data_IF_427200874593
#
_entry.id   IF_427200874593
#
_cell.length_a   1.000
_cell.length_b   1.000
_cell.length_c   1.000
_cell.angle_alpha   90.00
_cell.angle_beta   90.00
_cell.angle_gamma   90.00
#
_symmetry.space_group_name_H-M   'P 1'
#
loop_
_entity.id
_entity.type
_entity.pdbx_description
1 polymer ?
#
# COMPACT_ATOMS: atom_id res chain seq x y z
N UNK A 1 -16.83 8.47 13.77
CA UNK A 1 -17.15 8.06 12.62
C UNK A 1 -16.79 7.05 12.84
N UNK A 2 -16.86 5.83 12.68
CA UNK A 2 -16.63 4.18 12.45
C UNK A 2 -16.71 3.97 11.03
N UNK A 3 -15.97 4.03 9.70
CA UNK A 3 -15.38 3.37 8.74
C UNK A 3 -16.14 1.85 8.91
N UNK A 4 -17.08 1.17 8.65
CA UNK A 4 -17.29 -0.07 8.70
C UNK A 4 -16.16 -0.15 7.43
N UNK A 5 -15.20 -1.24 7.81
CA UNK A 5 -14.31 -1.62 7.01
C UNK A 5 -14.88 -3.16 6.54
N UNK A 6 -15.27 -2.93 5.49
CA UNK A 6 -15.80 -4.02 4.51
C UNK A 6 -14.18 -4.69 4.02
N UNK A 7 -14.28 -5.72 4.70
CA UNK A 7 -12.88 -6.76 5.27
C UNK A 7 -13.25 -7.84 3.75
N UNK A 8 -13.18 -7.33 2.68
CA UNK A 8 -13.31 -8.41 1.27
C UNK A 8 -12.40 -10.09 2.08
N UNK A 9 -12.85 -10.72 1.89
CA UNK A 9 -12.21 -12.29 1.55
C UNK A 9 -11.91 -12.66 0.62
N UNK A 10 -11.23 -14.01 0.59
CA UNK A 10 -10.40 -14.50 -0.59
C UNK A 10 -12.26 -14.70 -1.29
N UNK A 11 -13.02 -15.56 -0.66
CA UNK A 11 -14.24 -16.24 -1.28
C UNK A 11 -14.86 -14.89 -2.26
N UNK A 12 -14.56 -13.50 -2.04
CA UNK A 12 -15.45 -12.46 -2.68
C UNK A 12 -15.05 -12.13 -4.08
N UNK A 13 -13.63 -12.88 -4.30
CA UNK A 13 -12.88 -12.78 -5.86
C UNK A 13 -14.02 -13.38 -6.83
N UNK A 14 -14.30 -12.70 -7.43
CA UNK A 14 -14.25 -12.50 -8.89
C UNK A 14 -13.78 -11.94 -9.87
N UNK A 15 -13.79 -12.67 -11.09
CA UNK A 15 -12.74 -11.78 -12.29
C UNK A 15 -14.14 -10.62 -12.87
N UNK A 16 -13.83 -9.11 -12.83
CA UNK A 16 -14.78 -8.81 -13.57
C UNK A 16 -14.23 -8.65 -15.23
N UNK A 17 -15.76 -8.38 -15.88
CA UNK A 17 -15.50 -8.40 -17.44
C UNK A 17 -14.50 -7.23 -18.09
N UNK A 18 -15.01 -5.85 -17.29
CA UNK A 18 -14.74 -4.71 -17.15
C UNK A 18 -13.30 -4.25 -16.95
N UNK A 19 -12.52 -5.70 -16.57
CA UNK A 19 -11.27 -5.16 -16.14
C UNK A 19 -10.10 -4.30 -16.90
N UNK A 20 -9.79 -2.87 -16.22
CA UNK A 20 -8.87 -2.49 -16.94
C UNK A 20 -7.38 -2.93 -17.11
N UNK A 21 -7.18 -2.79 -18.96
CA UNK A 21 -5.93 -3.27 -19.48
C UNK A 21 -4.46 -2.26 -18.56
N UNK A 22 -4.15 -2.93 -17.34
CA UNK A 22 -2.99 -2.48 -17.21
C UNK A 22 -1.62 -1.86 -17.85
N UNK A 23 -1.52 -2.83 -18.65
CA UNK A 23 -0.45 -2.73 -19.40
C UNK A 23 -0.45 -1.06 -20.21
N UNK A 24 -1.43 -0.22 -20.98
CA UNK A 24 -1.89 0.44 -20.72
C UNK A 24 -2.47 2.01 -20.28
N UNK A 25 -2.72 1.24 -19.11
CA UNK A 25 -2.94 2.58 -17.99
C UNK A 25 -2.26 3.03 -16.83
N UNK A 26 -0.99 2.03 -16.77
CA UNK A 26 0.67 1.97 -15.90
C UNK A 26 1.59 2.07 -16.52
N UNK A 27 2.25 3.64 -16.46
CA UNK A 27 3.71 3.70 -16.99
C UNK A 27 4.83 2.33 -16.92
N UNK A 28 5.07 1.91 -17.87
CA UNK A 28 6.37 0.96 -17.54
C UNK A 28 6.99 0.77 -16.03
N UNK A 29 7.48 0.12 -15.67
CA UNK A 29 8.64 0.46 -14.02
C UNK A 29 9.54 0.55 -15.16
N UNK A 30 10.92 1.16 -14.91
CA UNK A 30 11.96 1.77 -15.58
C UNK A 30 13.43 1.21 -14.34
N UNK A 31 12.74 0.50 -13.45
CA UNK A 31 13.72 0.73 -11.92
C UNK A 31 13.10 1.90 -11.10
N UNK A 32 14.63 2.49 -10.70
CA UNK A 32 14.81 3.00 -9.02
C UNK A 32 13.98 4.34 -9.31
N UNK A 33 14.32 4.76 -11.07
CA UNK A 33 13.76 6.46 -11.52
C UNK A 33 12.18 6.60 -11.75
N UNK A 34 11.34 5.76 -11.77
CA UNK A 34 10.16 5.81 -11.71
C UNK A 34 9.32 4.72 -10.59
N UNK A 35 10.12 4.10 -9.98
CA UNK A 35 9.30 3.65 -9.04
C UNK A 35 8.03 3.56 -7.83
N UNK A 36 8.22 5.04 -7.30
CA UNK A 36 6.94 5.65 -6.86
C UNK A 36 5.92 6.29 -7.36
N UNK A 37 6.23 6.75 -9.03
CA UNK A 37 5.19 7.09 -9.56
C UNK A 37 4.41 5.80 -10.32
N UNK A 38 5.17 4.58 -10.72
CA UNK A 38 4.99 3.35 -10.88
C UNK A 38 3.73 2.11 -9.96
N UNK A 39 4.28 2.44 -8.88
CA UNK A 39 3.83 1.79 -7.46
C UNK A 39 2.75 2.18 -7.43
N UNK A 40 2.70 3.66 -7.28
CA UNK A 40 1.15 4.47 -6.80
C UNK A 40 -0.09 4.40 -7.89
N UNK A 41 0.33 4.32 -9.52
CA UNK A 41 -0.44 4.21 -10.44
C UNK A 41 -0.59 2.20 -10.40
N UNK A 42 0.06 1.56 -10.26
CA UNK A 42 -0.18 -0.17 -10.48
C UNK A 42 -1.21 -0.35 -9.41
N UNK A 43 -0.82 0.22 -7.96
CA UNK A 43 -1.50 -0.15 -6.94
C UNK A 43 -2.92 0.32 -7.14
N UNK A 44 -3.41 1.87 -7.60
CA UNK A 44 -4.56 2.18 -7.93
C UNK A 44 -5.02 1.47 -9.32
N UNK A 45 -4.81 1.66 -10.18
CA UNK A 45 -5.34 0.46 -11.06
C UNK A 45 -5.91 -0.68 -10.58
N UNK A 46 -4.79 -1.67 -9.79
CA UNK A 46 -5.25 -2.93 -9.64
C UNK A 46 -6.52 -2.86 -8.58
N UNK A 47 -6.45 -1.84 -7.79
CA UNK A 47 -7.37 -1.82 -6.61
C UNK A 47 -8.81 -1.39 -7.63
N UNK A 48 -8.80 -0.83 -8.23
CA UNK A 48 -10.14 -0.21 -9.26
C UNK A 48 -10.71 -1.60 -9.88
N UNK A 49 -9.63 -2.51 -10.44
CA UNK A 49 -10.28 -4.01 -11.20
C UNK A 49 -10.75 -5.00 -10.16
N UNK A 50 -9.40 -5.09 -9.24
CA UNK A 50 -10.43 -5.54 -7.50
C UNK A 50 -9.60 -5.21 -6.98
N UNK A 51 -10.44 -5.05 -5.41
CA UNK A 51 -9.60 -4.89 -4.41
C UNK A 51 -8.71 -6.10 -3.62
N UNK A 52 -9.35 -7.43 -3.92
CA UNK A 52 -8.11 -8.71 -3.68
C UNK A 52 -7.18 -8.47 -4.06
N UNK A 53 -6.81 -7.63 -5.15
CA UNK A 53 -5.27 -7.73 -5.81
C UNK A 53 -4.31 -6.85 -4.93
N UNK A 54 -4.66 -5.81 -4.82
CA UNK A 54 -3.92 -5.02 -3.65
C UNK A 54 -3.86 -5.80 -2.37
N UNK A 55 -4.57 -6.48 -1.70
CA UNK A 55 -4.90 -6.98 -0.55
C UNK A 55 -3.45 -8.36 -0.49
N UNK A 56 -4.07 -8.99 -1.54
CA UNK A 56 -2.67 -9.76 -1.88
C UNK A 56 -1.38 -9.61 -1.61
N UNK A 57 -1.25 -8.33 -2.13
CA UNK A 57 0.28 -7.63 -2.44
C UNK A 57 0.46 -7.54 -0.63
N UNK A 58 -0.72 -6.86 -0.39
CA UNK A 58 -0.31 -6.22 1.46
C UNK A 58 -0.06 -7.51 2.07
N UNK A 59 -0.34 -8.39 2.15
CA UNK A 59 -0.05 -9.69 3.09
C UNK A 59 -1.92 -9.30 3.73
N UNK A 60 -2.42 -9.24 3.40
CA UNK A 60 -3.79 -8.65 3.90
C UNK A 60 -4.69 -9.93 3.47
N UNK A 61 -4.96 -10.68 2.35
CA UNK A 61 -5.50 -11.86 2.11
C UNK A 61 -4.81 -13.01 1.94
N UNK A 62 -4.83 -14.03 3.31
CA UNK A 62 -3.80 -15.40 3.15
C UNK A 62 -4.39 -16.80 2.26
N UNK A 63 -3.66 -17.81 1.55
CA UNK A 63 -3.98 -18.92 1.61
C UNK A 63 -4.93 -19.59 2.81
N UNK A 64 -5.91 -19.93 2.66
CA UNK A 64 -6.37 -20.50 3.27
C UNK A 64 -6.10 -21.87 4.16
N UNK A 65 -6.04 -21.66 5.67
CA UNK A 65 -4.75 -22.98 6.59
C UNK A 65 -5.77 -24.39 6.36
N UNK A 66 -5.16 -25.40 6.21
CA UNK A 66 -5.52 -26.67 6.06
C UNK A 66 -6.60 -26.86 7.15
N UNK A 67 -8.01 -27.72 7.26
CA UNK A 67 -8.53 -27.39 8.44
C UNK A 67 -8.73 -28.34 9.21
N UNK A 68 -9.24 -28.19 10.20
CA UNK A 68 -8.84 -29.15 11.24
C UNK A 68 -10.45 -30.39 11.40
N UNK A 69 -10.23 -31.38 11.05
CA UNK A 69 -10.93 -32.84 10.81
C UNK A 69 -11.05 -32.97 12.33
N UNK A 70 -12.29 -33.23 12.94
CA UNK A 70 -13.46 -33.96 13.63
C UNK A 70 -12.97 -35.67 13.71
N UNK A 71 -12.30 -36.17 14.85
CA UNK A 71 -12.30 -37.60 14.75
C UNK A 71 -13.61 -38.23 14.24
N UNK A 72 -13.99 -38.63 13.30
CA UNK A 72 -15.62 -39.67 13.16
C UNK A 72 -15.64 -40.80 13.89
N UNK A 73 -14.60 -40.95 14.55
CA UNK A 73 -14.47 -42.57 15.46
C UNK A 73 -15.81 -42.81 15.86
N UNK A 74 -16.34 -43.99 16.85
CA UNK A 74 -17.15 -43.83 17.76
C UNK A 74 -17.29 -43.65 18.92
N UNK A 75 -16.13 -43.66 19.38
CA UNK A 75 -15.38 -42.91 20.61
C UNK A 75 -15.40 -41.67 20.79
N UNK A 76 -14.70 -41.10 19.79
CA UNK A 76 -14.76 -39.61 19.60
C UNK A 76 -16.06 -39.03 19.50
N UNK A 77 -17.02 -39.60 19.06
CA UNK A 77 -18.33 -39.20 18.90
C UNK A 77 -19.22 -39.53 20.13
N UNK A 78 -19.16 -40.50 20.78
CA UNK A 78 -19.37 -40.83 22.28
C UNK A 78 -18.93 -40.02 23.04
N UNK A 79 -17.41 -39.35 23.33
CA UNK A 79 -16.87 -38.77 24.30
C UNK A 79 -17.92 -37.26 23.76
N UNK A 80 -18.00 -36.84 22.73
CA UNK A 80 -18.56 -35.81 22.12
C UNK A 80 -19.99 -35.55 22.87
N UNK A 81 -20.98 -36.18 22.70
CA UNK A 81 -21.95 -36.49 23.35
C UNK A 81 -22.16 -36.61 24.88
N UNK A 82 -21.12 -37.68 25.05
CA UNK A 82 -21.23 -36.97 27.18
C UNK A 82 -20.63 -35.45 27.23
N UNK A 83 -19.65 -35.18 26.28
CA UNK A 83 -19.47 -33.71 26.71
C UNK A 83 -20.48 -32.69 26.32
N UNK A 84 -21.52 -32.86 25.71
CA UNK A 84 -22.56 -32.20 25.51
C UNK A 84 -23.67 -32.15 26.51
N UNK A 85 -23.54 -33.20 26.84
CA UNK A 85 -24.98 -33.53 28.17
C UNK A 85 -24.18 -33.16 29.47
N UNK A 86 -23.19 -33.02 30.11
CA UNK A 86 -22.78 -31.98 30.93
C UNK A 86 -23.06 -32.08 32.32
N UNK A 87 -23.52 -34.07 32.09
CA UNK A 87 -23.78 -34.38 33.30
C UNK A 87 -25.36 -34.65 33.95
N UNK A 88 -26.23 -34.35 32.39
CA UNK A 88 -27.45 -34.36 32.37
C UNK A 88 -28.17 -35.55 31.90
N UNK A 89 -28.71 -36.50 33.06
CA UNK A 89 -29.22 -37.78 33.48
C UNK A 89 -29.80 -38.04 32.47
N UNK A 90 -30.53 -37.34 31.75
CA UNK A 90 -31.87 -37.51 30.50
C UNK A 90 -30.95 -37.81 29.31
N UNK A 91 -30.36 -36.58 29.55
CA UNK A 91 -29.43 -36.36 27.59
C UNK A 91 -28.35 -37.60 27.98
N UNK A 92 -27.54 -38.08 28.65
CA UNK A 92 -26.94 -39.12 28.99
C UNK A 92 -27.52 -40.74 28.42
N UNK A 93 -28.71 -40.70 29.12
CA UNK A 93 -29.57 -42.20 28.70
C UNK A 93 -30.16 -41.63 27.68
N UNK A 94 -29.98 -41.11 26.34
CA UNK A 94 -30.24 -41.06 25.40
C UNK A 94 -28.92 -41.31 24.19
N UNK A 95 -27.79 -41.31 24.84
CA UNK A 95 -26.65 -41.74 24.47
C UNK A 95 -26.91 -43.54 24.35
N UNK A 96 -27.70 -43.29 22.87
CA UNK A 96 -27.63 -45.04 22.43
C UNK A 96 -26.59 -45.41 21.11
N UNK A 97 -26.82 -46.45 20.77
CA UNK A 97 -25.56 -47.08 19.62
C UNK A 97 -26.12 -45.92 18.83
N UNK A 98 -27.10 -45.70 18.26
CA UNK A 98 -27.56 -45.00 16.97
C UNK A 98 -27.69 -44.02 17.28
N UNK A 99 -27.84 -42.88 18.58
CA UNK A 99 -27.13 -41.75 18.60
C UNK A 99 -25.92 -41.62 18.26
N UNK A 100 -24.55 -42.46 18.80
CA UNK A 100 -23.38 -42.22 18.52
C UNK A 100 -23.14 -42.31 17.62
N UNK A 101 -24.05 -43.24 16.43
CA UNK A 101 -23.99 -43.69 14.87
C UNK A 101 -23.95 -42.57 14.13
N UNK A 102 -25.09 -41.71 14.17
CA UNK A 102 -26.18 -40.59 13.58
C UNK A 102 -24.32 -39.62 14.37
N UNK A 103 -24.14 -39.21 14.90
CA UNK A 103 -23.00 -38.74 15.48
C UNK A 103 -21.74 -38.32 14.61
N UNK A 104 -21.21 -39.48 14.69
CA UNK A 104 -20.03 -40.17 13.64
C UNK A 104 -20.39 -39.86 12.20
N UNK A 105 -21.53 -39.91 11.70
CA UNK A 105 -21.81 -39.86 10.39
C UNK A 105 -22.21 -38.27 9.87
N UNK A 106 -22.62 -37.51 10.95
CA UNK A 106 -22.83 -35.94 11.01
C UNK A 106 -21.31 -35.39 11.06
N UNK A 107 -20.60 -35.95 11.62
CA UNK A 107 -18.77 -35.41 12.10
C UNK A 107 -18.22 -35.76 10.24
N UNK A 108 -18.33 -36.94 9.54
CA UNK A 108 -18.39 -36.97 8.14
C UNK A 108 -18.87 -36.15 7.48
N UNK A 109 -19.96 -36.19 7.88
CA UNK A 109 -20.26 -34.72 6.57
C UNK A 109 -19.84 -33.47 6.99
N UNK A 110 -19.71 -33.25 8.67
CA UNK A 110 -19.12 -31.55 8.27
C UNK A 110 -17.34 -31.96 7.92
N UNK A 111 -16.96 -33.06 8.33
CA UNK A 111 -15.88 -32.86 7.60
C UNK A 111 -15.83 -32.78 6.08
N UNK A 112 -16.53 -33.23 5.67
CA UNK A 112 -16.80 -33.38 3.89
C UNK A 112 -16.73 -32.04 3.26
N UNK A 113 -17.67 -31.09 4.47
CA UNK A 113 -17.95 -30.00 3.96
C UNK A 113 -17.26 -28.98 4.13
N UNK A 114 -16.27 -28.97 5.40
CA UNK A 114 -15.05 -28.32 5.22
C UNK A 114 -14.06 -28.45 4.51
N UNK A 115 -13.89 -29.58 3.96
CA UNK A 115 -13.13 -29.83 3.11
C UNK A 115 -13.12 -29.00 1.42
N UNK A 116 -14.70 -28.94 1.14
CA UNK A 116 -15.09 -28.78 -0.17
C UNK A 116 -14.76 -26.92 0.07
N UNK A 117 -15.27 -26.80 0.92
CA UNK A 117 -15.10 -25.11 1.26
C UNK A 117 -13.52 -25.20 1.19
N UNK A 118 -12.66 -25.41 1.72
CA UNK A 118 -11.04 -25.60 1.86
C UNK A 118 -10.46 -25.23 1.04
N UNK A 119 -10.79 -26.76 -0.34
CA UNK A 119 -10.95 -26.55 -1.65
C UNK A 119 -11.40 -25.14 -2.76
N UNK A 120 -12.38 -24.57 -2.41
CA UNK A 120 -12.82 -23.72 -3.58
C UNK A 120 -12.45 -22.29 -2.61
N UNK A 121 -11.83 -22.14 -1.31
CA UNK A 121 -10.61 -21.20 -0.94
C UNK A 121 -9.26 -20.94 -1.53
N UNK A 122 -8.88 -22.33 -1.81
CA UNK A 122 -7.29 -22.34 -2.57
C UNK A 122 -7.85 -22.45 -3.88
N UNK A 123 -8.37 -22.46 -4.80
CA UNK A 123 -8.63 -22.23 -5.50
C UNK A 123 -8.79 -20.83 -6.12
N UNK A 124 -10.03 -20.24 -5.58
CA UNK A 124 -9.67 -19.20 -5.68
C UNK A 124 -8.62 -18.09 -5.55
N UNK A 125 -8.10 -18.03 -3.91
CA UNK A 125 -7.06 -17.88 -3.71
C UNK A 125 -5.83 -18.10 -5.24
N UNK A 126 -5.57 -18.76 -5.37
CA UNK A 126 -4.70 -19.34 -6.70
C UNK A 126 -4.90 -18.53 -7.90
N UNK A 127 -6.07 -18.53 -8.44
CA UNK A 127 -6.71 -17.09 -9.21
C UNK A 127 -6.72 -16.23 -8.96
N UNK A 128 -6.85 -15.62 -7.84
CA UNK A 128 -6.69 -14.36 -7.50
C UNK A 128 -5.36 -14.03 -7.62
N UNK A 129 -4.45 -14.91 -7.10
CA UNK A 129 -2.95 -14.36 -7.26
C UNK A 129 -2.29 -14.43 -8.92
N UNK A 130 -2.74 -15.78 -9.34
CA UNK A 130 -2.18 -15.71 -10.66
C UNK A 130 -2.47 -14.44 -11.97
N UNK A 131 -3.67 -14.05 -11.40
CA UNK A 131 -4.66 -12.99 -12.03
C UNK A 131 -3.56 -11.46 -11.64
N UNK A 132 -3.66 -11.37 -10.37
CA UNK A 132 -3.19 -10.55 -10.29
C UNK A 132 -1.67 -10.34 -10.49
N UNK A 133 -0.78 -11.51 -10.14
CA UNK A 133 0.46 -11.58 -11.04
C UNK A 133 0.50 -11.11 -12.28
N UNK A 134 -0.24 -11.88 -13.01
CA UNK A 134 -0.23 -11.18 -14.88
C UNK A 134 -0.88 -9.71 -14.84
N UNK A 135 -1.46 -9.14 -13.81
CA UNK A 135 -1.80 -7.78 -14.15
C UNK A 135 -0.52 -6.69 -13.68
N UNK A 136 0.06 -7.42 -12.63
CA UNK A 136 1.49 -6.87 -12.22
C UNK A 136 2.11 -6.79 -13.33
N UNK A 137 3.05 -8.03 -13.85
CA UNK A 137 3.82 -8.13 -14.95
C UNK A 137 3.41 -7.81 -16.13
N UNK A 138 2.56 -7.30 -16.47
CA UNK A 138 1.92 -6.75 -17.61
C UNK A 138 2.50 -5.13 -17.30
N UNK A 139 2.75 -4.09 -16.13
CA UNK A 139 3.11 -2.83 -16.22
C UNK A 139 4.94 -2.98 -15.70
N UNK A 140 5.45 -3.89 -16.24
CA UNK A 140 7.00 -4.55 -16.38
C UNK A 140 7.23 -4.08 -17.03
N UNK A 141 8.80 -3.36 -17.83
CA UNK A 141 9.58 -3.85 -18.78
C UNK A 141 10.10 -5.31 -18.88
N UNK A 142 10.65 -5.47 -20.13
CA UNK A 142 10.73 -7.28 -20.42
C UNK A 142 11.55 -7.46 -19.54
N UNK A 143 12.74 -6.72 -19.36
CA UNK A 143 14.15 -7.32 -18.84
C UNK A 143 13.33 -7.27 -17.47
N UNK A 144 12.96 -6.44 -16.74
CA UNK A 144 12.50 -6.37 -15.22
C UNK A 144 11.82 -8.01 -14.91
N UNK A 145 10.35 -7.72 -15.96
CA UNK A 145 9.56 -9.07 -16.06
C UNK A 145 10.57 -10.31 -15.95
N UNK A 146 11.65 -10.48 -16.79
CA UNK A 146 12.43 -11.84 -16.77
C UNK A 146 13.22 -12.40 -15.89
N UNK A 147 13.66 -10.86 -14.43
CA UNK A 147 14.25 -11.13 -13.33
C UNK A 147 13.42 -11.92 -12.67
N UNK A 148 11.77 -12.10 -12.77
CA UNK A 148 10.74 -12.63 -12.25
C UNK A 148 10.50 -14.30 -12.05
N UNK A 149 11.16 -14.83 -13.21
CA UNK A 149 11.03 -16.08 -13.82
C UNK A 149 10.24 -17.07 -12.87
N UNK A 150 11.00 -16.92 -11.83
CA UNK A 150 10.67 -18.11 -10.86
C UNK A 150 10.01 -17.90 -9.58
N UNK A 151 9.09 -16.67 -9.54
CA UNK A 151 8.03 -16.24 -8.94
C UNK A 151 6.98 -16.28 -9.41
N UNK A 152 5.81 -17.33 -8.33
CA UNK A 152 4.40 -17.36 -8.88
C UNK A 152 3.68 -16.60 -8.28
N UNK A 153 4.24 -15.57 -6.86
CA UNK A 153 3.33 -15.14 -5.92
C UNK A 153 3.55 -13.41 -6.51
N UNK A 154 2.35 -12.96 -6.39
CA UNK A 154 2.29 -11.71 -6.46
C UNK A 154 3.11 -10.73 -5.86
N UNK A 155 2.95 -11.22 -4.05
CA UNK A 155 3.28 -10.21 -3.14
C UNK A 155 5.10 -10.57 -3.35
N UNK A 156 5.42 -12.07 -3.51
CA UNK A 156 6.96 -12.28 -3.60
C UNK A 156 7.45 -11.03 -4.58
N UNK A 157 6.82 -11.28 -5.73
CA UNK A 157 7.28 -10.40 -7.22
C UNK A 157 7.16 -9.05 -6.53
N UNK A 158 6.57 -8.41 -6.01
CA UNK A 158 6.74 -6.82 -5.62
C UNK A 158 7.73 -7.00 -4.74
N UNK A 159 8.04 -7.61 -3.53
CA UNK A 159 8.67 -7.58 -2.48
C UNK A 159 10.41 -7.81 -3.43
N UNK A 160 10.70 -8.74 -4.40
CA UNK A 160 11.74 -8.67 -5.03
C UNK A 160 12.41 -7.65 -5.73
N UNK A 161 10.63 -7.06 -6.53
CA UNK A 161 11.21 -5.68 -6.77
C UNK A 161 11.56 -4.70 -6.36
N UNK A 162 10.79 -4.65 -5.24
CA UNK A 162 11.12 -3.91 -4.08
C UNK A 162 12.91 -3.16 -3.41
N UNK A 163 13.09 -4.64 -2.95
CA UNK A 163 14.46 -5.01 -2.96
C UNK A 163 15.29 -4.53 -3.61
N UNK A 164 14.80 -4.89 -5.16
CA UNK A 164 16.02 -5.03 -6.32
C UNK A 164 15.97 -2.82 -6.63
N UNK A 165 14.68 -2.40 -6.72
CA UNK A 165 14.56 -0.94 -7.35
C UNK A 165 14.30 -0.07 -6.37
N UNK A 166 13.83 -0.44 -5.11
CA UNK A 166 13.67 0.21 -3.99
C UNK A 166 14.19 0.53 -2.84
N UNK A 167 15.70 -0.14 -3.04
CA UNK A 167 16.47 0.30 -1.79
C UNK A 167 17.49 1.05 -1.80
N UNK A 168 17.06 2.55 -1.45
CA UNK A 168 17.88 3.81 -1.19
C UNK A 168 19.07 3.68 -0.21
N UNK A 169 20.08 3.26 -0.92
CA UNK A 169 21.19 3.00 -0.17
C UNK A 169 20.97 4.22 0.97
N UNK A 170 21.60 4.27 2.16
CA UNK A 170 21.37 5.35 2.92
C UNK A 170 22.41 6.46 2.49
N UNK A 171 23.33 6.10 1.91
CA UNK A 171 24.10 6.93 0.71
C UNK A 171 23.51 7.73 -0.19
N UNK A 172 22.20 7.27 -0.91
CA UNK A 172 21.47 7.59 -2.27
C UNK A 172 20.84 8.85 -1.51
N UNK A 173 19.98 8.64 -0.23
CA UNK A 173 18.89 9.32 0.74
C UNK A 173 19.99 10.34 1.24
N UNK A 174 21.04 10.41 1.96
CA UNK A 174 21.90 11.63 2.04
C UNK A 174 22.24 12.12 1.40
N UNK A 175 22.84 12.09 -0.07
CA UNK A 175 22.69 12.62 -1.35
C UNK A 175 21.60 13.79 -2.09
N UNK A 176 20.38 13.02 -1.90
CA UNK A 176 19.30 13.94 -2.16
C UNK A 176 18.87 14.86 -0.89
N UNK A 177 19.14 14.43 0.52
CA UNK A 177 19.09 15.31 1.43
C UNK A 177 19.90 16.25 1.55
N UNK A 178 21.15 16.08 1.33
CA UNK A 178 22.07 17.13 0.98
C UNK A 178 22.54 17.97 -0.23
N UNK A 179 21.40 17.71 -1.01
CA UNK A 179 21.04 18.74 -2.31
C UNK A 179 19.71 19.68 -2.12
N UNK A 180 18.89 18.70 -0.79
CA UNK A 180 17.78 20.01 -0.29
C UNK A 180 18.06 20.66 0.50
N UNK A 181 19.04 20.08 1.60
CA UNK A 181 19.13 20.85 2.36
C UNK A 181 20.82 22.60 1.88
N UNK A 182 21.48 22.22 0.72
CA UNK A 182 22.42 23.23 0.27
C UNK A 182 21.81 23.62 -1.14
N UNK A 183 20.67 23.47 -1.51
CA UNK A 183 19.73 24.15 -2.27
C UNK A 183 19.75 25.96 -1.63
N UNK A 184 20.04 26.91 -2.36
CA UNK A 184 20.10 28.35 -1.78
C UNK A 184 19.48 29.24 -3.38
N UNK A 185 18.85 29.98 -2.87
CA UNK A 185 17.80 30.99 -3.89
C UNK A 185 19.38 32.24 -3.75
N UNK A 186 20.14 32.51 -4.87
CA UNK A 186 21.48 33.46 -4.86
C UNK A 186 20.75 34.92 -5.58
N UNK A 187 20.30 34.61 -7.02
CA UNK A 187 20.18 35.55 -8.09
C UNK A 187 18.79 35.45 -8.74
N UNK A 188 18.21 35.53 -9.88
CA UNK A 188 17.46 35.05 -11.01
C UNK A 188 16.21 35.48 -10.71
N UNK A 189 15.12 34.76 -11.60
CA UNK A 189 13.91 34.63 -11.37
C UNK A 189 13.47 34.14 -10.32
N UNK A 190 12.30 34.62 -9.02
CA UNK A 190 12.00 33.37 -8.14
C UNK A 190 11.13 32.28 -8.61
N UNK A 191 9.86 32.37 -9.68
CA UNK A 191 9.44 31.53 -9.87
C UNK A 191 10.40 30.40 -10.50
N UNK A 192 11.34 30.11 -11.51
CA UNK A 192 12.22 29.20 -11.52
C UNK A 192 12.96 29.00 -10.49
N UNK A 193 12.99 29.34 -9.33
CA UNK A 193 14.07 29.25 -8.16
C UNK A 193 12.68 28.32 -7.19
N UNK A 194 11.47 28.74 -7.15
CA UNK A 194 10.26 27.83 -6.96
C UNK A 194 10.05 26.51 -7.37
N UNK A 195 10.11 26.60 -9.22
CA UNK A 195 9.70 24.77 -9.39
C UNK A 195 10.95 24.15 -9.21
N UNK A 196 12.38 24.81 -9.47
CA UNK A 196 13.79 23.73 -9.06
C UNK A 196 13.34 23.31 -7.38
N UNK A 197 13.17 24.47 -6.19
CA UNK A 197 12.75 23.74 -4.96
C UNK A 197 11.98 22.53 -4.85
N UNK A 198 10.81 22.79 -5.49
CA UNK A 198 9.63 21.94 -5.56
C UNK A 198 10.24 20.49 -5.91
N UNK A 199 11.15 20.70 -7.15
CA UNK A 199 11.21 19.24 -8.23
C UNK A 199 12.30 18.62 -6.97
N UNK A 200 13.65 19.05 -6.31
CA UNK A 200 14.88 18.93 -5.25
C UNK A 200 14.12 18.28 -4.06
N UNK A 201 12.97 18.89 -3.84
CA UNK A 201 12.27 18.29 -2.33
C UNK A 201 11.14 17.01 -2.91
N UNK A 202 10.58 17.14 -4.54
CA UNK A 202 9.88 15.76 -4.38
C UNK A 202 10.94 14.58 -5.12
N UNK A 203 12.00 14.95 -5.52
CA UNK A 203 13.46 14.29 -5.38
C UNK A 203 13.65 13.21 -3.80
N UNK A 204 13.38 13.98 -3.42
CA UNK A 204 13.62 13.56 -1.59
C UNK A 204 12.66 13.09 -0.94
N UNK A 205 11.43 13.44 -1.09
CA UNK A 205 9.88 13.04 -0.41
C UNK A 205 9.61 11.76 -1.14
N UNK A 206 9.85 11.59 -2.34
CA UNK A 206 9.78 10.28 -3.39
C UNK A 206 10.57 9.65 -2.70
N UNK A 207 11.53 9.64 -1.64
CA UNK A 207 12.59 8.42 -1.38
C UNK A 207 12.01 8.47 0.12
N UNK A 208 11.79 9.30 1.24
CA UNK A 208 11.87 9.56 2.18
C UNK A 208 10.10 9.08 3.02
N UNK A 209 9.27 9.84 2.16
CA UNK A 209 8.10 9.70 2.61
C UNK A 209 7.69 11.05 2.27
N UNK A 210 6.01 12.15 2.64
CA UNK A 210 5.38 13.24 2.59
C UNK A 210 5.84 13.80 3.65
N UNK A 211 6.28 15.16 3.36
CA UNK A 211 6.95 16.20 4.10
C UNK A 211 5.83 16.86 4.96
N UNK A 212 5.66 17.33 6.21
CA UNK A 212 4.42 17.96 6.54
C UNK A 212 5.06 19.39 5.97
N UNK A 213 3.66 20.13 5.91
CA UNK A 213 3.85 21.65 5.09
C UNK A 213 4.76 22.21 6.07
N UNK A 214 5.00 22.75 7.32
CA UNK A 214 6.15 22.78 8.30
C UNK A 214 7.44 22.70 8.09
N UNK A 215 7.47 21.73 7.84
CA UNK A 215 8.81 20.73 7.66
C UNK A 215 8.90 21.56 6.63
N UNK A 216 8.30 21.40 5.08
CA UNK A 216 8.62 21.60 3.90
C UNK A 216 9.13 23.64 3.93
N UNK A 217 8.19 24.32 4.61
CA UNK A 217 8.59 25.58 4.90
C UNK A 217 10.04 26.20 5.34
N UNK A 218 10.60 25.14 6.75
CA UNK A 218 11.96 25.26 7.44
C UNK A 218 12.70 24.77 6.65
N UNK A 219 12.71 24.15 5.26
CA UNK A 219 13.81 23.46 4.68
C UNK A 219 13.40 25.14 3.08
N UNK A 220 12.45 25.97 3.02
CA UNK A 220 12.51 26.56 1.77
C UNK A 220 12.94 27.72 2.93
N UNK A 221 12.50 28.63 3.74
CA UNK A 221 13.15 29.62 4.88
C UNK A 221 15.02 28.96 4.84
N UNK A 222 15.30 27.93 4.94
CA UNK A 222 16.95 28.09 5.41
C UNK A 222 17.48 28.74 3.45
N UNK A 223 16.63 27.63 2.58
CA UNK A 223 16.71 28.40 1.08
C UNK A 223 17.04 29.45 0.82
N UNK A 224 16.44 30.60 1.03
CA UNK A 224 16.13 31.84 0.87
C UNK A 224 16.21 32.92 1.81
N UNK A 225 16.94 32.23 2.97
CA UNK A 225 17.43 33.41 4.26
C UNK A 225 18.76 33.80 3.76
N UNK A 226 20.03 33.21 3.12
CA UNK A 226 21.25 33.97 2.86
C UNK A 226 20.53 35.13 1.75
N UNK A 227 19.50 35.50 0.74
CA UNK A 227 19.67 36.48 0.17
C UNK A 227 18.93 37.69 0.70
N UNK A 228 19.63 38.75 0.31
CA UNK A 228 19.27 40.18 1.05
C UNK A 228 17.41 40.40 0.33
N UNK A 229 17.23 40.00 -0.96
CA UNK A 229 16.02 40.64 -1.36
C UNK A 229 14.76 39.34 -0.88
N UNK A 230 14.94 38.63 0.18
CA UNK A 230 14.09 37.69 0.85
C UNK A 230 14.19 38.25 2.46
N UNK A 231 14.35 38.98 2.59
CA UNK A 231 14.72 39.69 4.02
C UNK A 231 13.57 40.05 4.64
N UNK A 232 12.60 40.97 3.32
CA UNK A 232 11.13 41.26 3.64
C UNK A 232 10.57 40.29 3.80
N UNK A 233 10.39 39.28 2.56
CA UNK A 233 9.60 38.16 2.57
C UNK A 233 9.81 37.36 4.13
N UNK A 234 11.14 37.36 4.52
CA UNK A 234 11.08 36.13 5.70
C UNK A 234 10.80 36.85 6.86
N UNK A 235 10.30 38.91 6.92
CA UNK A 235 10.35 39.50 8.12
C UNK A 235 8.49 39.45 7.89
N UNK A 236 8.12 39.33 7.00
CA UNK A 236 6.30 39.51 6.56
C UNK A 236 5.90 38.49 6.95
N UNK A 237 6.51 37.33 6.77
CA UNK A 237 5.91 35.94 6.36
C UNK A 237 4.85 35.74 7.63
N UNK A 238 3.56 35.62 7.25
CA UNK A 238 2.65 34.97 8.28
C UNK A 238 2.20 33.85 7.97
N UNK A 239 2.25 32.92 8.62
CA UNK A 239 1.64 31.14 8.60
C UNK A 239 0.34 31.10 9.38
N UNK A 240 -0.33 30.43 8.77
CA UNK A 240 -1.75 29.90 9.15
C UNK A 240 -1.84 28.52 9.17
N UNK A 241 -1.18 27.68 10.23
CA UNK A 241 -1.21 26.49 10.32
C UNK A 241 -2.37 25.54 9.81
N UNK A 242 -3.35 26.09 9.97
CA UNK A 242 -4.98 25.23 9.41
C UNK A 242 -5.08 25.86 7.89
N UNK A 243 -4.43 26.66 7.14
CA UNK A 243 -4.36 26.55 5.87
C UNK A 243 -3.96 25.09 5.17
N UNK A 244 -5.16 24.47 4.23
CA UNK A 244 -4.69 23.25 3.48
C UNK A 244 -3.65 23.65 2.26
N UNK A 245 -3.61 25.20 2.05
CA UNK A 245 -2.79 25.20 0.82
C UNK A 245 -1.46 26.32 1.30
N UNK A 246 -1.06 26.39 2.45
CA UNK A 246 -0.47 26.90 3.30
C UNK A 246 1.09 26.97 2.03
N UNK A 247 1.81 26.20 2.03
CA UNK A 247 2.96 25.84 1.28
C UNK A 247 2.49 26.68 -0.04
N UNK A 248 1.01 26.68 -1.02
CA UNK A 248 1.21 27.06 -2.23
C UNK A 248 0.94 28.44 -1.58
N UNK A 249 0.13 29.11 -0.96
CA UNK A 249 0.12 30.45 -0.44
C UNK A 249 1.57 31.44 -0.05
N UNK A 250 2.90 30.53 0.68
CA UNK A 250 4.40 30.96 1.09
C UNK A 250 5.01 30.76 -0.32
N UNK A 251 5.02 30.21 -1.23
CA UNK A 251 5.48 30.58 -2.93
C UNK A 251 5.02 31.85 -3.55
N UNK A 252 3.90 32.16 -3.52
CA UNK A 252 3.46 32.96 -4.33
C UNK A 252 3.72 34.52 -3.49
N UNK A 253 3.66 34.35 -2.31
CA UNK A 253 4.19 35.45 -1.84
C UNK A 253 5.64 35.71 -1.69
N UNK A 254 6.73 34.77 -1.35
CA UNK A 254 8.00 34.65 -1.80
C UNK A 254 8.45 35.58 -3.26
N UNK A 255 7.60 35.24 -4.17
CA UNK A 255 7.51 35.56 -5.55
C UNK A 255 7.26 37.00 -5.72
N UNK A 256 6.18 37.12 -4.87
CA UNK A 256 5.72 38.56 -4.78
C UNK A 256 6.77 39.62 -4.50
N UNK A 257 7.02 39.11 -3.01
CA UNK A 257 8.40 39.80 -2.10
C UNK A 257 9.55 40.64 -3.06
N UNK A 258 10.11 39.18 -3.71
CA UNK A 258 11.47 39.28 -4.03
C UNK A 258 10.97 40.14 -5.68
N UNK A 259 10.31 40.33 -6.13
CA UNK A 259 9.72 40.77 -7.48
C UNK A 259 9.72 42.43 -7.34
N UNK A 260 9.21 42.98 -6.39
CA UNK A 260 8.70 44.21 -5.74
C UNK A 260 9.82 44.64 -5.35
N UNK A 261 10.43 44.21 -4.61
CA UNK A 261 11.85 44.78 -4.08
C UNK A 261 12.93 45.41 -4.62
N UNK A 262 13.33 45.41 -5.99
CA UNK A 262 13.92 45.65 -6.88
C UNK A 262 13.66 46.86 -7.34
N UNK A 263 12.46 47.53 -6.95
CA UNK A 263 12.57 49.38 -6.99
C UNK A 263 12.86 49.95 -5.98
N UNK A 264 12.98 49.33 -4.45
CA UNK A 264 13.10 50.36 -3.76
C UNK A 264 14.72 50.31 -3.05
N UNK A 265 15.67 49.73 -3.83
CA UNK A 265 16.98 49.80 -3.40
C UNK A 265 17.61 50.81 -4.55
N UNK A 266 17.12 51.74 -4.95
CA UNK A 266 17.69 52.86 -5.36
C UNK A 266 17.69 53.62 -4.85
N UNK A 267 17.92 54.49 -3.38
CA UNK A 267 17.74 55.56 -2.55
C UNK A 267 19.36 55.55 -2.15
#
# INVERSE_FOLDING_TARGET
>A
MSTSSNKNTIFDFEVRKDEIDLAKSVPKLKGASNWRMWETQMFMMLRFNNPVYVQLIRDEIKMPPAPIYADPSRSSARALLFKEAKGDKEKEARITAEAIEARSIQIVSSNLELRKHHADGEEKWERANNRAFLQFVSTLEPQISSSLGNITNVREAYLALKDLHWNPSHHATYLRFKKLVNLRYKRGDPHTFVARFKNVLGDYTAFVGDMTPLQELRHFKRAVVGNPRSRFFILNLMINEEDPDLMGQIYRDFVRAVRVHPMFSKS
#
